data_IF_644456810296
#
_entry.id   IF_644456810296
#
_cell.length_a   1.000
_cell.length_b   1.000
_cell.length_c   1.000
_cell.angle_alpha   90.00
_cell.angle_beta   90.00
_cell.angle_gamma   90.00
#
_symmetry.space_group_name_H-M   'P 1'
#
loop_
_entity.id
_entity.type
_entity.pdbx_description
1 polymer ?
#
# COMPACT_ATOMS: atom_id res chain seq x y z
N UNK A 1 11.24 5.21 7.66
CA UNK A 1 11.19 4.21 8.24
C UNK A 1 9.39 4.07 8.55
N UNK A 2 8.63 5.33 9.02
CA UNK A 2 7.57 5.07 9.20
C UNK A 2 6.90 5.10 8.02
N UNK A 3 6.91 5.15 6.71
CA UNK A 3 6.39 4.87 5.89
C UNK A 3 6.18 3.20 5.41
N UNK A 4 7.79 2.81 5.54
CA UNK A 4 7.68 1.64 5.01
C UNK A 4 6.95 0.39 5.86
N UNK A 5 6.99 0.53 7.31
CA UNK A 5 6.21 -0.14 7.80
C UNK A 5 4.53 -0.02 7.85
N UNK A 6 4.27 1.69 7.75
CA UNK A 6 2.78 1.58 7.10
C UNK A 6 2.60 0.90 5.56
N UNK A 7 3.54 0.45 4.79
CA UNK A 7 3.00 -0.17 3.68
C UNK A 7 2.58 -1.39 3.99
N UNK A 8 3.96 -2.37 4.45
CA UNK A 8 4.43 -3.49 4.73
C UNK A 8 2.44 -3.66 5.33
N UNK A 9 2.27 -3.57 6.59
CA UNK A 9 1.55 -3.46 7.49
C UNK A 9 0.01 -3.12 7.00
N UNK A 10 -0.07 -2.41 5.94
CA UNK A 10 -1.43 -2.03 5.05
C UNK A 10 -1.68 -0.67 6.17
N UNK A 11 -1.52 -0.19 6.91
CA UNK A 11 -1.50 1.17 7.92
C UNK A 11 -1.31 2.37 7.07
N UNK A 12 -1.92 2.20 5.63
CA UNK A 12 -1.63 4.33 5.25
C UNK A 12 -3.20 4.43 5.60
N UNK A 13 -3.11 6.41 5.48
CA UNK A 13 -4.51 6.37 6.00
C UNK A 13 -5.44 6.74 4.61
N UNK A 14 -5.73 5.21 3.93
CA UNK A 14 -6.90 5.35 3.24
C UNK A 14 -7.91 5.86 3.29
N UNK A 15 -8.89 6.25 2.66
CA UNK A 15 -10.34 6.76 2.91
C UNK A 15 -10.79 5.90 3.43
N UNK A 16 -11.02 5.08 3.15
CA UNK A 16 -11.91 3.92 3.79
C UNK A 16 -11.66 3.42 5.41
N UNK A 17 -10.42 3.54 5.59
CA UNK A 17 -9.72 3.19 7.15
C UNK A 17 -10.42 4.85 7.97
N UNK A 18 -9.93 5.73 6.84
CA UNK A 18 -10.04 7.48 7.56
C UNK A 18 -11.46 7.62 8.16
N UNK A 19 -12.64 7.18 6.93
CA UNK A 19 -13.96 6.83 7.39
C UNK A 19 -14.65 6.11 8.86
N UNK A 20 -13.52 5.34 9.13
CA UNK A 20 -14.41 4.29 10.49
C UNK A 20 -13.90 5.59 11.77
N UNK A 21 -13.43 6.47 11.59
CA UNK A 21 -12.97 7.78 12.67
C UNK A 21 -13.71 9.03 12.74
N UNK A 22 -14.01 8.87 11.09
CA UNK A 22 -14.79 10.11 10.61
C UNK A 22 -16.03 10.29 9.75
N UNK A 23 -17.06 9.44 9.86
CA UNK A 23 -18.10 8.67 9.04
C UNK A 23 -18.71 10.18 8.92
N UNK A 24 -19.11 11.06 10.15
CA UNK A 24 -20.00 12.52 10.11
C UNK A 24 -19.28 13.11 8.86
N UNK A 25 -18.10 12.97 8.52
CA UNK A 25 -17.14 13.96 7.98
C UNK A 25 -17.17 13.76 6.47
N UNK A 26 -16.69 12.40 6.01
CA UNK A 26 -16.53 11.77 4.46
C UNK A 26 -17.88 10.45 4.17
N UNK A 27 -18.77 10.98 5.02
CA UNK A 27 -19.83 9.57 4.78
C UNK A 27 -19.37 8.32 3.44
N UNK A 28 -20.20 8.42 2.36
CA UNK A 28 -19.98 7.51 1.36
C UNK A 28 -19.19 7.98 0.14
N UNK A 29 -18.22 8.83 0.73
CA UNK A 29 -17.25 9.38 -0.47
C UNK A 29 -16.38 8.39 -1.19
N UNK A 30 -16.23 8.41 -2.48
CA UNK A 30 -15.15 7.85 -2.91
C UNK A 30 -13.46 7.86 -3.17
N UNK A 31 -13.47 7.70 -3.69
CA UNK A 31 -11.80 7.56 -3.84
C UNK A 31 -11.54 9.54 -4.16
N UNK A 32 -10.64 10.45 -3.73
CA UNK A 32 -10.21 11.55 -4.35
C UNK A 32 -9.90 11.69 -5.40
N UNK A 33 -8.88 10.91 -5.85
CA UNK A 33 -8.05 10.59 -7.67
C UNK A 33 -9.31 10.68 -8.71
N UNK A 34 -10.28 9.63 -8.57
CA UNK A 34 -11.29 8.87 -9.78
C UNK A 34 -12.75 9.40 -9.22
N UNK A 35 -13.42 9.41 -8.25
CA UNK A 35 -14.49 9.53 -7.83
C UNK A 35 -15.29 8.89 -8.37
N UNK A 36 -15.04 7.64 -8.79
CA UNK A 36 -15.47 6.62 -9.01
C UNK A 36 -15.60 5.12 -7.90
N UNK A 37 -14.88 4.65 -7.26
CA UNK A 37 -14.56 3.51 -6.56
C UNK A 37 -13.85 4.04 -5.33
N UNK A 38 -14.05 2.60 -4.33
CA UNK A 38 -13.99 3.24 -2.75
C UNK A 38 -12.06 3.08 -3.05
N UNK A 39 -11.66 4.11 -2.29
CA UNK A 39 -10.18 4.12 -1.90
C UNK A 39 -9.62 3.11 -0.70
N UNK A 40 -9.54 2.55 -0.85
CA UNK A 40 -9.12 1.32 -0.67
C UNK A 40 -7.02 0.93 -0.68
N UNK A 41 -6.34 0.47 0.02
CA UNK A 41 -5.06 0.02 0.18
C UNK A 41 -4.81 0.01 -1.15
N UNK A 42 -5.16 -1.06 -1.95
CA UNK A 42 -5.24 -1.84 -3.11
C UNK A 42 -5.37 -0.80 -4.02
N UNK A 43 -6.46 -0.33 -4.01
CA UNK A 43 -7.08 1.15 -5.04
C UNK A 43 -5.83 2.19 -5.21
N UNK A 44 -5.40 2.58 -4.06
CA UNK A 44 -4.50 3.70 -4.20
C UNK A 44 -3.36 3.48 -5.60
N UNK A 45 -2.95 2.00 -5.22
CA UNK A 45 -1.70 1.65 -6.28
C UNK A 45 -2.42 1.45 -7.90
N UNK A 46 -4.08 1.18 -7.74
CA UNK A 46 -4.33 0.76 -9.19
C UNK A 46 -5.48 1.76 -9.49
N UNK A 47 -5.45 2.74 -8.88
CA UNK A 47 -6.33 4.21 -9.26
C UNK A 47 -6.11 4.53 -10.76
N UNK A 48 -6.89 4.62 -11.46
CA UNK A 48 -6.75 4.94 -12.98
C UNK A 48 -6.33 5.88 -13.56
N UNK A 49 -6.57 7.15 -12.86
CA UNK A 49 -5.67 8.75 -12.27
C UNK A 49 -3.97 8.28 -12.50
N UNK A 50 -3.99 7.25 -11.23
CA UNK A 50 -2.43 6.78 -11.52
C UNK A 50 -1.37 5.80 -12.37
N UNK A 51 -2.71 5.14 -13.20
CA UNK A 51 -2.20 4.50 -14.05
C UNK A 51 -0.67 4.34 -14.82
N UNK A 52 -0.47 5.64 -15.60
CA UNK A 52 0.54 6.01 -15.57
C UNK A 52 2.17 5.94 -14.81
N UNK A 53 1.65 6.31 -13.13
CA UNK A 53 2.67 6.26 -12.24
C UNK A 53 2.42 5.40 -11.72
N UNK A 54 2.22 4.63 -11.30
CA UNK A 54 2.22 3.24 -10.84
C UNK A 54 2.79 1.93 -12.48
N UNK A 55 2.88 2.83 -13.70
CA UNK A 55 3.35 1.64 -14.74
C UNK A 55 5.02 1.83 -14.71
N UNK A 56 4.87 3.87 -14.27
CA UNK A 56 6.72 3.98 -14.10
C UNK A 56 7.55 3.28 -12.43
N UNK A 57 6.53 3.15 -11.61
CA UNK A 57 6.96 3.09 -10.34
C UNK A 57 7.42 0.82 -10.49
N UNK A 58 6.45 0.27 -11.45
CA UNK A 58 6.87 -1.23 -12.26
C UNK A 58 7.87 -0.88 -12.76
N UNK A 59 8.12 -0.02 -13.96
CA UNK A 59 9.40 -0.56 -14.92
C UNK A 59 10.47 0.13 -14.40
N UNK A 60 10.45 1.05 -13.20
CA UNK A 60 11.30 1.79 -12.75
C UNK A 60 11.92 0.50 -11.74
N UNK A 61 11.37 -0.37 -10.75
CA UNK A 61 11.85 -1.14 -10.66
C UNK A 61 12.56 -2.22 -11.14
N UNK A 62 11.70 -2.80 -12.56
CA UNK A 62 12.71 -3.83 -12.82
C UNK A 62 13.69 -3.71 -13.80
N UNK A 63 13.93 -2.17 -14.13
CA UNK A 63 15.16 -1.31 -14.47
C UNK A 63 16.00 -1.19 -13.51
N UNK A 64 15.89 -1.28 -12.78
CA UNK A 64 16.66 -1.03 -11.72
C UNK A 64 17.59 -2.52 -11.44
N UNK A 65 16.77 -3.91 -11.73
CA UNK A 65 17.16 -5.06 -11.57
C UNK A 65 18.06 -4.97 -12.53
N UNK A 66 17.31 -4.92 -14.02
CA UNK A 66 17.98 -5.43 -15.41
C UNK A 66 19.56 -4.58 -15.18
N UNK A 67 19.53 -3.15 -15.18
CA UNK A 67 20.69 -2.41 -15.33
C UNK A 67 21.71 -2.77 -13.99
N UNK A 68 21.28 -3.81 -13.22
CA UNK A 68 22.31 -4.12 -11.70
C UNK A 68 22.33 -5.36 -12.28
N UNK A 69 22.13 -6.37 -12.85
CA UNK A 69 22.49 -7.60 -13.90
C UNK A 69 23.50 -7.00 -15.16
N UNK A 70 23.10 -6.09 -15.86
CA UNK A 70 23.81 -5.87 -16.56
C UNK A 70 25.63 -5.11 -16.38
N UNK A 71 25.70 -4.40 -14.99
CA UNK A 71 26.77 -4.16 -14.21
C UNK A 71 27.58 -5.25 -13.90
N UNK A 72 26.98 -6.46 -14.25
CA UNK A 72 27.83 -7.38 -13.24
C UNK A 72 28.09 -8.55 -14.89
N UNK A 73 27.27 -8.76 -15.73
CA UNK A 73 27.73 -9.44 -17.65
C UNK A 73 27.45 -8.89 -18.32
N UNK A 74 27.92 -9.32 -19.40
CA UNK A 74 27.88 -8.42 -20.58
C UNK A 74 27.01 -9.91 -21.44
N UNK A 75 26.97 -10.76 -21.07
CA UNK A 75 26.55 -12.42 -21.91
C UNK A 75 25.19 -11.91 -22.01
N UNK A 76 24.17 -10.92 -21.74
CA UNK A 76 23.02 -11.13 -21.75
C UNK A 76 22.39 -9.68 -22.21
N UNK A 77 21.19 -9.66 -23.07
CA UNK A 77 20.54 -7.87 -23.63
C UNK A 77 19.98 -7.38 -22.40
N UNK A 78 19.88 -6.58 -22.63
CA UNK A 78 18.31 -5.73 -21.83
C UNK A 78 17.40 -6.50 -22.01
N UNK A 79 16.91 -6.54 -23.42
CA UNK A 79 15.27 -7.05 -23.86
C UNK A 79 15.64 -8.41 -23.25
N UNK A 80 16.30 -9.22 -23.81
CA UNK A 80 16.57 -10.73 -23.17
C UNK A 80 15.84 -10.97 -21.25
N UNK A 81 16.56 -10.15 -20.55
CA UNK A 81 16.46 -9.59 -19.09
C UNK A 81 14.94 -9.39 -18.88
N UNK A 82 14.65 -7.95 -19.79
CA UNK A 82 12.94 -7.38 -19.86
C UNK A 82 11.99 -8.28 -20.12
N UNK A 83 11.78 -9.24 -21.28
CA UNK A 83 10.76 -10.63 -21.62
C UNK A 83 11.10 -11.60 -20.39
N UNK A 84 11.96 -12.02 -20.20
CA UNK A 84 12.11 -12.85 -18.49
C UNK A 84 11.37 -12.28 -17.62
N UNK A 85 11.45 -11.15 -16.77
CA UNK A 85 11.18 -10.49 -16.15
C UNK A 85 9.57 -10.41 -16.29
N UNK A 86 8.92 -10.33 -17.34
CA UNK A 86 8.07 -9.99 -17.77
C UNK A 86 6.52 -11.33 -18.09
N UNK A 87 7.85 -12.46 -18.41
CA UNK A 87 7.41 -13.90 -17.44
C UNK A 87 7.02 -14.29 -16.52
N UNK A 88 7.70 -13.54 -15.32
CA UNK A 88 7.30 -13.51 -13.80
C UNK A 88 5.69 -13.34 -13.72
N UNK A 89 4.98 -12.76 -14.55
CA UNK A 89 4.01 -12.36 -14.10
C UNK A 89 3.52 -11.50 -13.10
N UNK A 90 4.19 -10.73 -12.35
CA UNK A 90 4.00 -9.61 -11.65
C UNK A 90 3.03 -8.83 -12.03
N UNK A 91 1.82 -8.76 -11.55
CA UNK A 91 0.61 -8.03 -12.24
C UNK A 91 0.65 -7.28 -11.59
N UNK A 92 -0.40 -6.73 -12.56
CA UNK A 92 -0.75 -4.99 -12.36
C UNK A 92 -2.04 -4.57 -12.07
N UNK A 93 -2.73 -5.84 -11.49
CA UNK A 93 -3.98 -6.10 -11.19
C UNK A 93 -4.15 -7.04 -9.85
N UNK A 94 -5.40 -6.52 -9.09
CA UNK A 94 -5.45 -7.56 -8.28
C UNK A 94 -6.60 -9.23 -9.15
N UNK A 95 -5.45 -10.15 -8.35
CA UNK A 95 -5.70 -11.35 -8.60
C UNK A 95 -5.26 -12.31 -7.26
N UNK A 96 -6.12 -12.22 -6.57
CA UNK A 96 -6.33 -13.11 -5.31
C UNK A 96 -5.31 -15.11 -4.97
N UNK A 97 -4.60 -14.90 -5.85
CA UNK A 97 -4.10 -16.24 -6.40
C UNK A 97 -2.53 -15.78 -6.38
N UNK A 98 -2.26 -15.27 -7.24
CA UNK A 98 -0.72 -15.06 -7.54
C UNK A 98 -0.47 -13.98 -6.88
N UNK A 99 1.32 -13.79 -6.83
CA UNK A 99 1.91 -12.69 -6.14
C UNK A 99 1.94 -11.38 -7.53
N UNK A 100 1.39 -10.12 -6.52
CA UNK A 100 1.54 -9.32 -7.54
C UNK A 100 2.53 -7.87 -7.30
N UNK A 101 2.10 -7.29 -8.08
CA UNK A 101 3.44 -6.03 -8.09
C UNK A 101 3.35 -5.50 -6.92
N UNK A 102 1.91 -5.32 -5.85
CA UNK A 102 1.68 -4.85 -4.70
C UNK A 102 2.05 -5.47 -3.41
N UNK A 103 2.32 -7.06 -3.76
CA UNK A 103 2.80 -7.69 -2.62
C UNK A 103 4.20 -7.14 -2.70
N UNK A 104 4.99 -6.68 -3.82
CA UNK A 104 6.58 -6.61 -3.80
C UNK A 104 6.29 -5.03 -3.58
N UNK A 105 5.90 -4.51 -3.40
CA UNK A 105 5.24 -3.06 -2.80
C UNK A 105 5.54 -2.93 -1.14
N UNK A 106 4.74 -3.93 -0.94
CA UNK A 106 4.52 -4.30 0.67
C UNK A 106 5.62 -4.99 0.74
N UNK A 107 6.98 -4.86 0.83
CA UNK A 107 8.55 -5.56 0.69
C UNK A 107 8.55 -7.26 0.89
N UNK A 108 7.65 -7.61 -0.21
CA UNK A 108 7.31 -9.15 -0.22
C UNK A 108 8.06 -9.42 -0.93
N UNK A 109 9.19 -10.33 -1.09
CA UNK A 109 10.45 -11.01 -2.19
C UNK A 109 9.69 -12.56 -2.80
N UNK A 110 9.23 -12.20 -4.00
CA UNK A 110 9.03 -13.44 -4.49
C UNK A 110 9.72 -14.69 -4.91
N UNK A 111 9.87 -16.01 -4.92
CA UNK A 111 10.77 -16.97 -4.60
C UNK A 111 11.37 -16.53 -6.32
N UNK A 112 10.08 -16.54 -6.93
CA UNK A 112 10.36 -16.81 -8.66
C UNK A 112 11.40 -15.48 -9.13
N UNK A 113 11.28 -14.68 -8.35
CA UNK A 113 12.00 -13.30 -8.55
C UNK A 113 14.01 -13.78 -8.46
N UNK A 114 13.77 -14.40 -7.18
CA UNK A 114 15.53 -14.83 -6.20
C UNK A 114 16.30 -15.67 -7.41
N UNK A 115 15.13 -16.69 -7.88
CA UNK A 115 15.58 -18.06 -8.77
C UNK A 115 15.83 -17.29 -9.94
N UNK A 116 15.28 -16.15 -10.64
CA UNK A 116 15.54 -15.30 -11.81
C UNK A 116 17.04 -14.46 -11.53
N UNK A 117 17.32 -14.33 -10.43
CA UNK A 117 18.13 -13.12 -10.06
C UNK A 117 19.57 -13.83 -9.99
N UNK A 118 18.98 -15.13 -9.45
CA UNK A 118 20.48 -16.35 -9.11
C UNK A 118 20.71 -16.51 -10.35
N UNK A 119 20.64 -16.59 -11.54
CA UNK A 119 20.81 -16.99 -12.55
C UNK A 119 22.48 -16.52 -13.13
N UNK A 120 22.46 -14.99 -12.64
CA UNK A 120 23.08 -14.07 -13.15
C UNK A 120 24.10 -13.48 -11.95
N UNK A 121 23.75 -13.45 -10.61
CA UNK A 121 24.39 -13.24 -9.64
C UNK A 121 24.68 -14.20 -8.29
N UNK A 122 25.87 -14.08 -7.80
CA UNK A 122 26.25 -14.23 -6.42
C UNK A 122 25.51 -14.10 -5.05
N UNK A 123 25.24 -14.45 -4.19
CA UNK A 123 24.69 -14.38 -3.47
C UNK A 123 24.22 -13.09 -2.42
N UNK A 124 26.11 -12.72 -2.64
CA UNK A 124 26.11 -11.29 -2.06
C UNK A 124 25.40 -10.09 -3.16
N UNK A 125 25.90 -10.10 -4.20
CA UNK A 125 25.32 -9.20 -5.43
C UNK A 125 23.97 -9.44 -5.37
N UNK A 126 23.29 -10.31 -5.64
CA UNK A 126 22.25 -10.88 -5.06
C UNK A 126 21.11 -9.72 -4.15
N UNK A 127 22.14 -10.13 -2.93
CA UNK A 127 21.30 -9.25 -1.54
C UNK A 127 21.65 -7.93 -1.90
N UNK A 128 22.37 -7.36 -2.30
CA UNK A 128 23.04 -5.62 -3.00
C UNK A 128 22.01 -5.38 -3.73
N UNK A 129 21.53 -5.82 -4.32
CA UNK A 129 20.87 -5.68 -5.80
C UNK A 129 19.19 -5.16 -5.00
N UNK A 130 18.41 -6.70 -4.77
CA UNK A 130 17.64 -6.71 -3.87
C UNK A 130 17.55 -5.18 -3.32
N UNK A 131 18.48 -4.93 -2.20
CA UNK A 131 18.19 -3.97 -1.13
C UNK A 131 18.32 -2.47 -2.44
N UNK A 132 18.96 -2.14 -3.30
CA UNK A 132 19.00 -0.89 -4.40
C UNK A 132 17.60 -0.78 -5.06
N UNK A 133 16.82 -1.96 -4.92
CA UNK A 133 16.16 -2.01 -5.69
C UNK A 133 14.39 -2.12 -5.25
N UNK A 134 14.16 -2.23 -4.01
CA UNK A 134 13.66 -2.10 -2.73
C UNK A 134 13.80 -0.56 -2.43
N UNK A 135 14.97 -0.27 -1.88
CA UNK A 135 15.20 1.11 -1.55
C UNK A 135 14.58 2.09 -2.73
N UNK A 136 15.04 1.82 -3.94
CA UNK A 136 14.21 2.84 -5.31
C UNK A 136 12.82 2.40 -5.25
N UNK A 137 12.51 1.63 -5.05
CA UNK A 137 10.80 1.47 -5.15
C UNK A 137 10.09 1.94 -3.88
N UNK A 138 10.79 1.84 -2.72
CA UNK A 138 10.33 2.87 -1.71
C UNK A 138 10.16 4.05 -1.88
N UNK A 139 11.97 5.09 -2.56
CA UNK A 139 11.35 6.08 -2.46
C UNK A 139 9.98 6.34 -3.39
N UNK A 140 9.89 5.87 -4.80
CA UNK A 140 8.91 6.27 -5.67
C UNK A 140 8.17 5.94 -5.48
N UNK A 141 7.27 5.03 -4.61
CA UNK A 141 6.02 4.75 -4.07
C UNK A 141 5.81 5.79 -2.85
N UNK A 142 6.46 6.43 -2.84
CA UNK A 142 6.54 7.57 -1.27
C UNK A 142 6.28 8.96 -2.42
N UNK A 143 6.70 8.80 -3.37
CA UNK A 143 6.62 10.15 -4.10
C UNK A 143 4.80 9.95 -5.07
N UNK A 144 4.81 8.70 -5.02
CA UNK A 144 3.06 8.96 -5.14
C UNK A 144 2.00 8.80 -4.53
N UNK A 145 2.81 8.38 -3.04
CA UNK A 145 1.67 8.50 -1.97
C UNK A 145 1.39 9.91 -1.76
N UNK A 146 2.28 10.52 -1.28
CA UNK A 146 2.36 12.31 -1.34
C UNK A 146 1.73 13.00 -2.27
N UNK A 147 1.47 12.60 -3.79
CA UNK A 147 0.77 13.25 -4.44
C UNK A 147 -0.68 13.00 -4.21
N UNK A 148 -0.65 11.61 -3.91
CA UNK A 148 -2.47 11.51 -3.48
C UNK A 148 -2.69 12.42 -2.15
N UNK A 149 -1.47 12.26 -1.55
CA UNK A 149 -1.95 12.74 -0.01
C UNK A 149 -2.45 14.48 -0.42
N UNK A 150 -1.37 15.44 -1.25
CA UNK A 150 -1.84 16.52 -1.78
C UNK A 150 -3.50 16.57 -2.30
N UNK A 151 -3.62 15.77 -2.94
CA UNK A 151 -4.92 16.31 -3.95
C UNK A 151 -6.21 15.95 -2.53
N UNK A 152 -5.54 14.78 -1.90
CA UNK A 152 -6.64 14.78 -0.43
C UNK A 152 -7.07 15.67 0.11
N UNK A 153 -5.89 16.57 0.33
CA UNK A 153 -6.02 17.99 1.21
C UNK A 153 -6.28 18.86 0.57
N UNK A 154 -6.18 19.13 -0.59
CA UNK A 154 -6.64 19.89 -1.52
C UNK A 154 -7.96 19.64 -1.57
N UNK A 155 -8.88 18.71 -1.95
CA UNK A 155 -10.18 18.22 -1.87
C UNK A 155 -10.66 18.89 -0.13
N UNK A 156 -10.09 17.99 0.73
CA UNK A 156 -10.46 18.86 2.07
C UNK A 156 -10.83 19.96 2.27
N UNK A 157 -9.89 20.93 1.35
CA UNK A 157 -9.63 22.08 1.53
C UNK A 157 -10.70 22.92 1.10
N UNK A 158 -11.15 21.93 -0.17
CA UNK A 158 -12.35 22.64 -1.19
C UNK A 158 -13.76 22.34 -0.23
N UNK A 159 -13.89 21.02 0.19
CA UNK A 159 -15.00 20.45 1.17
C UNK A 159 -15.37 21.60 2.65
N UNK A 160 -14.14 22.42 2.96
CA UNK A 160 -14.25 22.95 3.95
C UNK A 160 -13.97 22.28 4.97
N UNK A 161 -13.37 21.08 5.14
CA UNK A 161 -13.06 19.76 6.11
C UNK A 161 -11.86 20.55 6.70
N UNK A 162 -11.86 21.19 7.71
CA UNK A 162 -10.45 21.81 8.77
C UNK A 162 -10.44 20.52 9.71
N UNK A 163 -8.80 20.45 9.72
CA UNK A 163 -8.13 19.53 11.27
C UNK A 163 -9.05 19.56 12.28
N UNK A 164 -9.62 20.74 12.77
CA UNK A 164 -10.18 21.20 13.79
C UNK A 164 -11.67 20.03 14.38
N UNK A 165 -11.91 19.95 12.59
CA UNK A 165 -13.32 19.05 12.89
C UNK A 165 -12.88 17.73 12.97
N UNK A 166 -12.13 17.11 12.78
CA UNK A 166 -11.36 15.94 12.94
C UNK A 166 -10.95 15.80 14.42
N UNK A 167 -10.19 16.76 14.45
CA UNK A 167 -9.71 16.59 16.26
C UNK A 167 -11.22 16.76 17.39
N UNK A 168 -12.10 17.78 16.65
CA UNK A 168 -13.23 17.12 17.71
C UNK A 168 -14.28 16.28 17.77
N UNK A 169 -14.40 15.49 16.26
CA UNK A 169 -14.74 14.25 16.13
C UNK A 169 -13.55 13.12 16.98
N UNK A 170 -12.55 13.14 16.76
CA UNK A 170 -11.58 12.33 17.83
C UNK A 170 -11.27 12.07 18.95
N UNK A 171 -12.02 13.76 19.41
CA UNK A 171 -11.95 13.71 20.62
C UNK A 171 -13.25 13.13 21.29
N UNK A 172 -15.15 13.49 20.76
CA UNK A 172 -15.84 13.22 21.36
C UNK A 172 -15.92 11.94 20.96
N UNK A 173 -15.29 10.98 20.05
CA UNK A 173 -15.27 9.32 19.99
C UNK A 173 -14.50 8.92 21.09
N UNK A 174 -13.08 10.01 21.55
CA UNK A 174 -12.44 8.89 22.48
C UNK A 174 -12.87 8.86 23.90
N UNK A 175 -14.33 10.34 23.92
CA UNK A 175 -14.63 10.56 25.48
C UNK A 175 -16.01 10.38 25.59
N UNK A 176 -16.73 9.67 24.06
CA UNK A 176 -18.22 8.94 24.58
C UNK A 176 -18.35 7.60 24.73
N UNK A 177 -16.88 6.75 25.30
CA UNK A 177 -17.49 5.71 25.83
C UNK A 177 -18.10 5.70 27.08
N UNK A 178 -19.13 5.01 27.71
CA UNK A 178 -19.77 5.01 27.28
C UNK A 178 -20.70 5.79 28.83
N UNK A 179 -21.13 6.66 29.46
CA UNK A 179 -22.21 6.97 30.74
C UNK A 179 -23.41 6.59 30.39
N UNK A 180 -23.52 4.89 30.07
CA UNK A 180 -24.70 4.28 30.05
C UNK A 180 -24.98 3.30 31.12
N UNK A 181 -25.31 4.16 32.71
CA UNK A 181 -25.77 3.44 33.32
C UNK A 181 -25.89 1.72 33.96
N UNK A 182 -24.98 1.84 35.19
CA UNK A 182 -25.60 0.54 35.64
C UNK A 182 -27.24 0.51 36.59
N UNK A 183 -27.61 -0.48 36.24
CA UNK A 183 -29.38 -0.72 36.69
C UNK A 183 -29.83 -1.25 36.16
N UNK A 184 -30.67 -1.80 35.92
CA UNK A 184 -31.04 -3.46 36.86
C UNK A 184 -32.05 -4.42 35.72
N UNK A 185 -32.04 -5.48 35.96
CA UNK A 185 -31.56 -6.48 37.01
C UNK A 185 -31.01 -8.18 36.06
N UNK A 186 -30.52 -9.22 36.29
CA UNK A 186 -30.88 -10.33 36.64
C UNK A 186 -29.34 -10.91 36.93
N UNK A 187 -28.90 -11.23 38.12
CA UNK A 187 -28.22 -12.33 38.55
C UNK A 187 -29.14 -13.60 38.34
N UNK A 188 -28.88 -14.46 37.27
CA UNK A 188 -28.55 -15.73 38.01
C UNK A 188 -27.44 -16.77 37.59
N UNK A 189 -26.58 -17.06 38.13
CA UNK A 189 -25.76 -17.90 37.91
C UNK A 189 -26.14 -19.24 38.48
N UNK A 190 -26.31 -20.02 37.53
CA UNK A 190 -26.57 -21.44 38.01
C UNK A 190 -25.66 -22.26 37.42
N UNK A 191 -24.26 -22.60 38.29
CA UNK A 191 -23.77 -23.67 37.84
C UNK A 191 -24.33 -24.81 38.98
N UNK A 192 -24.90 -25.70 38.30
CA UNK A 192 -24.95 -26.94 38.74
C UNK A 192 -25.66 -27.62 37.58
N UNK A 193 -24.51 -28.62 37.44
CA UNK A 193 -24.62 -30.14 36.73
C UNK A 193 -24.80 -29.98 35.28
N UNK A 194 -23.40 -30.26 34.27
CA UNK A 194 -22.96 -31.33 33.77
C UNK A 194 -21.80 -30.84 32.90
#
# INVERSE_FOLDING_TARGET
MIFKYKLLSEQLAVLEKTKRQYYDIYQDSDCPLCAEEKETFTHIWLCLYQTEVFSQLYNNFKNVLIFGILNLTTDVSAQQLSDQFDLLLYTKSFHAINITFIDIIKDFVPITLVEWLQKYTTATQRRKLLIKAFDKLYEDSLELWKSRCEAFASIEHMCGITQYMKRSISYNTKYKEPFTSYHNINFLFDFSSL
#
